data_IF_355701329450
#
_entry.id   IF_355701329450
#
_cell.length_a   1.000
_cell.length_b   1.000
_cell.length_c   1.000
_cell.angle_alpha   90.00
_cell.angle_beta   90.00
_cell.angle_gamma   90.00
#
_symmetry.space_group_name_H-M   'P 1'
#
loop_
_entity.id
_entity.type
_entity.pdbx_description
1 polymer ?
#
# COMPACT_ATOMS: atom_id res chain seq x y z
N UNK A 1 -59.51 -10.91 19.30
CA UNK A 1 -58.64 -9.63 19.92
C UNK A 1 -57.21 -9.54 20.79
N UNK A 2 -57.15 -10.44 21.91
CA UNK A 2 -55.90 -10.75 23.01
C UNK A 2 -54.87 -11.38 22.24
N UNK A 3 -54.99 -12.16 21.19
CA UNK A 3 -54.10 -13.19 20.39
C UNK A 3 -53.85 -12.55 19.74
N UNK A 4 -53.75 -10.86 18.94
CA UNK A 4 -53.41 -9.94 18.12
C UNK A 4 -52.04 -9.03 18.64
N UNK A 5 -52.43 -9.12 19.90
CA UNK A 5 -51.69 -7.94 20.78
C UNK A 5 -50.05 -8.52 21.04
N UNK A 6 -50.24 -9.75 21.24
CA UNK A 6 -49.08 -10.79 21.76
C UNK A 6 -48.47 -10.94 20.81
N UNK A 7 -48.57 -11.52 19.38
CA UNK A 7 -47.94 -10.97 18.48
C UNK A 7 -47.02 -9.88 17.65
N UNK A 8 -47.64 -9.01 17.96
CA UNK A 8 -47.06 -7.28 17.89
C UNK A 8 -45.99 -7.12 18.94
N UNK A 9 -45.93 -7.73 20.06
CA UNK A 9 -44.96 -7.43 21.36
C UNK A 9 -44.07 -8.31 21.02
N UNK A 10 -44.27 -9.32 20.44
CA UNK A 10 -42.73 -10.16 20.42
C UNK A 10 -42.33 -10.06 18.86
N UNK A 11 -42.89 -9.35 17.94
CA UNK A 11 -42.25 -8.84 16.83
C UNK A 11 -41.56 -7.72 17.27
N UNK A 12 -42.01 -6.80 18.34
CA UNK A 12 -41.18 -5.60 18.28
C UNK A 12 -39.89 -5.82 19.57
N UNK A 13 -39.78 -6.68 19.96
CA UNK A 13 -38.64 -7.14 20.85
C UNK A 13 -37.22 -7.87 19.77
N UNK A 14 -37.99 -8.63 18.92
CA UNK A 14 -37.31 -9.33 17.80
C UNK A 14 -36.30 -8.13 16.69
N UNK A 15 -36.49 -7.04 16.89
CA UNK A 15 -36.38 -5.81 16.39
C UNK A 15 -35.16 -4.91 16.66
N UNK A 16 -35.12 -5.18 18.48
CA UNK A 16 -34.38 -4.08 19.01
C UNK A 16 -33.08 -4.60 19.43
N UNK A 17 -32.44 -5.74 19.34
CA UNK A 17 -31.32 -6.59 19.23
C UNK A 17 -30.35 -5.88 17.61
N UNK A 18 -30.40 -4.92 17.57
CA UNK A 18 -29.51 -4.25 16.73
C UNK A 18 -28.15 -4.12 18.31
N UNK A 19 -27.92 -5.62 18.10
CA UNK A 19 -26.53 -5.20 19.20
C UNK A 19 -25.62 -3.96 18.28
N UNK A 20 -25.24 -3.60 19.28
CA UNK A 20 -23.72 -2.29 19.43
C UNK A 20 -22.97 -3.60 19.00
N UNK A 21 -22.17 -3.62 17.61
CA UNK A 21 -21.05 -4.56 17.53
C UNK A 21 -20.15 -3.39 18.37
N UNK A 22 -19.61 -4.00 19.06
CA UNK A 22 -18.59 -3.31 19.90
C UNK A 22 -17.85 -2.99 18.39
N UNK A 23 -17.24 -1.75 18.24
CA UNK A 23 -16.29 -0.93 17.44
C UNK A 23 -14.82 -2.38 17.72
N UNK A 24 -14.90 -3.06 16.54
CA UNK A 24 -13.88 -4.08 16.85
C UNK A 24 -12.40 -3.13 16.97
N UNK A 25 -12.36 -2.25 15.97
CA UNK A 25 -11.08 -0.94 15.65
C UNK A 25 -10.93 0.12 16.10
N UNK A 26 -10.14 0.74 16.81
CA UNK A 26 -10.55 2.35 16.88
C UNK A 26 -9.24 3.33 15.67
N UNK A 27 -9.68 4.44 15.60
CA UNK A 27 -9.10 5.17 15.25
C UNK A 27 -8.88 6.52 15.71
N UNK A 28 -7.27 7.21 14.50
CA UNK A 28 -7.07 8.84 15.32
C UNK A 28 -7.70 9.58 15.92
N UNK A 29 -8.22 10.34 16.79
CA UNK A 29 -8.92 11.28 16.90
C UNK A 29 -9.60 12.05 15.76
N UNK A 30 -8.33 12.30 15.23
CA UNK A 30 -8.32 13.42 13.63
C UNK A 30 -9.09 12.83 12.53
N UNK A 31 -9.12 11.50 12.75
CA UNK A 31 -9.85 10.56 11.80
C UNK A 31 -11.04 10.42 12.05
N UNK A 32 -11.55 9.93 13.28
CA UNK A 32 -12.54 9.92 13.98
C UNK A 32 -13.67 11.49 13.36
N UNK A 33 -12.71 12.52 13.63
CA UNK A 33 -12.99 13.79 13.14
C UNK A 33 -14.11 14.16 11.47
N UNK A 34 -12.80 13.35 10.96
CA UNK A 34 -13.40 13.12 9.49
C UNK A 34 -14.32 12.28 8.96
N UNK A 35 -14.63 11.19 9.77
CA UNK A 35 -15.38 10.26 9.70
C UNK A 35 -17.01 11.13 10.04
N UNK A 36 -17.01 11.66 11.26
CA UNK A 36 -18.13 12.34 11.57
C UNK A 36 -18.38 13.51 10.52
N UNK A 37 -17.46 14.14 10.41
CA UNK A 37 -17.84 14.96 9.04
C UNK A 37 -18.65 13.98 7.62
N UNK A 38 -18.41 12.98 7.54
CA UNK A 38 -18.93 12.06 6.19
C UNK A 38 -17.71 12.12 5.37
N UNK A 39 -16.23 12.40 5.40
CA UNK A 39 -15.41 12.77 4.57
C UNK A 39 -14.77 11.52 4.48
N UNK A 40 -14.86 10.56 5.81
CA UNK A 40 -14.41 9.36 5.44
C UNK A 40 -15.34 7.94 5.70
N UNK A 41 -14.92 7.07 5.30
CA UNK A 41 -16.03 6.08 6.05
C UNK A 41 -15.54 5.71 7.43
N UNK A 42 -15.82 4.77 8.13
CA UNK A 42 -15.96 4.46 9.25
C UNK A 42 -14.29 3.06 9.25
N UNK A 43 -13.56 3.17 10.60
CA UNK A 43 -12.61 2.68 10.68
C UNK A 43 -12.67 1.21 9.81
N UNK A 44 -13.64 0.21 10.13
CA UNK A 44 -14.02 -1.22 9.85
C UNK A 44 -14.05 -1.57 8.12
N UNK A 45 -14.48 -0.06 7.54
CA UNK A 45 -14.64 -0.19 5.63
C UNK A 45 -13.15 -0.05 5.56
N UNK A 46 -12.29 0.60 6.33
CA UNK A 46 -10.85 1.74 5.64
C UNK A 46 -10.01 0.36 5.98
N UNK A 47 -9.62 -0.84 6.83
CA UNK A 47 -9.41 -1.86 7.06
C UNK A 47 -9.30 -2.71 6.19
N UNK A 48 -8.42 -3.44 6.04
CA UNK A 48 -8.37 -5.04 5.60
C UNK A 48 -9.67 -6.03 6.07
N UNK A 49 -10.07 -7.49 5.38
CA UNK A 49 -11.15 -8.00 6.53
C UNK A 49 -9.56 -8.73 7.41
N UNK A 50 -8.38 -9.25 7.59
CA UNK A 50 -7.38 -9.53 8.27
C UNK A 50 -6.44 -8.10 8.30
N UNK A 51 -6.08 -7.71 9.18
CA UNK A 51 -5.47 -6.39 9.38
C UNK A 51 -4.14 -6.78 10.46
N UNK A 52 -2.79 -6.17 10.01
CA UNK A 52 -1.59 -6.78 10.45
C UNK A 52 -1.38 -6.34 12.02
N UNK A 53 -1.93 -7.35 13.09
CA UNK A 53 -1.39 -6.81 14.13
C UNK A 53 -0.10 -6.53 14.89
N UNK A 54 0.55 -5.51 15.04
CA UNK A 54 1.69 -5.71 15.18
C UNK A 54 1.89 -5.43 17.04
N UNK A 55 2.38 -5.95 17.52
CA UNK A 55 2.56 -6.20 18.79
C UNK A 55 3.40 -5.12 19.09
N UNK A 56 3.23 -4.50 20.44
CA UNK A 56 4.26 -3.46 20.64
C UNK A 56 5.79 -4.14 21.86
N UNK A 57 6.60 -3.43 21.69
CA UNK A 57 8.01 -3.77 22.27
C UNK A 57 7.38 -3.64 23.50
N UNK A 58 7.11 -2.26 24.06
CA UNK A 58 7.11 -1.52 25.49
C UNK A 58 5.86 -2.37 25.69
N UNK A 59 5.03 -0.91 25.31
CA UNK A 59 3.26 -0.46 25.89
C UNK A 59 2.88 -0.29 24.11
N UNK A 60 1.32 -0.14 24.55
CA UNK A 60 0.22 0.54 23.49
C UNK A 60 0.35 2.01 23.24
N UNK A 61 0.24 2.76 22.09
CA UNK A 61 0.65 4.09 21.84
C UNK A 61 -0.45 4.10 22.00
N UNK A 62 0.14 5.78 22.43
CA UNK A 62 -0.88 7.23 22.56
C UNK A 62 -1.24 8.07 21.54
N UNK A 63 -2.56 7.76 21.02
CA UNK A 63 -2.75 8.75 19.81
C UNK A 63 -2.25 10.22 20.14
N UNK A 64 -1.98 10.67 18.89
CA UNK A 64 -1.02 12.34 18.92
C UNK A 64 -0.01 12.53 18.99
N UNK A 65 0.66 14.10 19.03
CA UNK A 65 2.14 14.22 18.95
C UNK A 65 2.48 14.87 17.68
N UNK A 66 3.75 14.76 17.88
CA UNK A 66 4.21 15.46 16.32
C UNK A 66 5.65 14.72 16.05
N UNK A 67 5.69 14.13 15.04
CA UNK A 67 6.99 13.39 14.82
C UNK A 67 8.17 14.49 14.34
N UNK A 68 9.33 15.10 14.67
CA UNK A 68 10.30 15.54 13.68
C UNK A 68 11.38 15.39 13.54
N UNK A 69 11.97 15.17 12.25
CA UNK A 69 13.07 14.78 11.52
C UNK A 69 13.46 15.89 10.87
N UNK A 70 14.70 15.77 11.26
CA UNK A 70 15.93 16.37 10.28
C UNK A 70 16.26 15.70 9.01
N UNK A 71 16.54 16.35 7.89
CA UNK A 71 16.71 15.82 7.06
C UNK A 71 18.19 16.82 5.76
N UNK A 72 19.08 16.71 5.15
CA UNK A 72 19.73 17.25 4.48
C UNK A 72 19.45 18.18 3.31
N UNK A 73 18.26 18.04 3.03
CA UNK A 73 17.99 18.87 1.85
C UNK A 73 16.87 17.70 0.91
N UNK A 74 16.48 18.34 -0.17
CA UNK A 74 15.92 17.60 -1.23
C UNK A 74 16.51 16.36 -1.73
N UNK A 75 17.48 16.10 -1.86
CA UNK A 75 18.84 14.75 -2.05
C UNK A 75 18.60 13.98 -1.01
N UNK A 76 18.15 14.38 0.10
CA UNK A 76 18.25 13.59 1.59
C UNK A 76 17.22 12.65 2.03
N UNK A 77 16.99 11.40 0.96
CA UNK A 77 15.53 10.87 1.24
C UNK A 77 15.67 9.71 2.50
N UNK A 78 16.62 9.60 2.71
CA UNK A 78 17.37 7.79 3.36
C UNK A 78 16.59 8.02 5.15
N UNK A 79 16.05 9.10 5.60
CA UNK A 79 15.74 9.29 6.94
C UNK A 79 13.77 9.21 6.66
N UNK A 80 13.23 9.32 5.62
CA UNK A 80 11.74 9.67 5.07
C UNK A 80 11.28 8.37 4.72
N UNK A 81 12.30 8.22 3.64
CA UNK A 81 11.83 6.33 2.98
C UNK A 81 12.08 5.23 3.77
N UNK A 82 12.91 5.13 4.53
CA UNK A 82 12.93 4.23 5.57
C UNK A 82 11.59 4.04 6.36
N UNK A 83 11.36 4.93 6.69
CA UNK A 83 10.17 4.96 7.79
C UNK A 83 8.60 5.03 7.27
N UNK A 84 8.80 4.44 5.90
CA UNK A 84 7.26 4.40 5.05
C UNK A 84 6.95 3.13 4.29
N UNK A 85 8.15 2.59 4.11
CA UNK A 85 7.95 1.68 3.30
C UNK A 85 7.30 0.31 3.61
N UNK A 86 6.26 -0.03 3.13
CA UNK A 86 5.44 -1.07 2.84
C UNK A 86 6.01 -2.15 1.66
N UNK A 87 7.26 -3.58 1.99
CA UNK A 87 7.16 -4.43 0.95
C UNK A 87 6.01 -5.54 1.44
N UNK A 88 6.07 -6.48 0.12
CA UNK A 88 4.98 -7.56 0.29
C UNK A 88 5.51 -8.59 1.82
N UNK A 89 6.52 -8.13 1.86
CA UNK A 89 7.37 -9.00 3.25
C UNK A 89 8.07 -7.94 3.75
N UNK A 90 7.95 -8.44 5.46
CA UNK A 90 8.85 -7.55 6.18
C UNK A 90 10.45 -8.27 7.23
N UNK A 91 11.27 -7.84 7.33
CA UNK A 91 11.95 -8.57 8.37
C UNK A 91 11.11 -8.22 9.76
N UNK A 92 11.28 -9.20 10.97
CA UNK A 92 11.26 -9.13 12.14
C UNK A 92 12.31 -8.06 12.82
N UNK A 93 11.83 -7.31 13.93
CA UNK A 93 12.49 -6.02 14.56
C UNK A 93 14.56 -6.73 14.85
N UNK A 94 14.50 -7.98 14.65
CA UNK A 94 15.46 -8.61 15.23
C UNK A 94 16.29 -8.80 13.62
N UNK A 95 15.72 -8.52 12.31
CA UNK A 95 16.28 -9.12 11.51
C UNK A 95 16.55 -10.45 11.12
N UNK A 96 15.87 -11.66 11.63
CA UNK A 96 16.37 -12.79 11.73
C UNK A 96 15.32 -13.78 10.84
N UNK A 97 14.26 -13.24 10.53
CA UNK A 97 13.32 -14.07 10.34
C UNK A 97 12.24 -13.19 9.30
N UNK A 98 11.86 -13.63 8.56
CA UNK A 98 10.75 -13.10 7.21
C UNK A 98 9.65 -13.05 7.87
N UNK A 99 8.64 -11.78 8.36
CA UNK A 99 7.26 -12.07 8.30
C UNK A 99 6.33 -10.99 7.55
N UNK A 100 4.98 -11.73 7.41
CA UNK A 100 3.77 -10.98 6.88
C UNK A 100 3.81 -9.49 7.08
N UNK A 101 3.42 -8.75 5.51
CA UNK A 101 3.34 -7.98 5.80
C UNK A 101 2.23 -6.97 4.73
N UNK A 102 2.45 -6.62 3.51
CA UNK A 102 1.30 -6.60 2.37
C UNK A 102 0.84 -7.89 2.40
N UNK A 103 1.65 -8.91 2.09
CA UNK A 103 0.93 -10.49 1.99
C UNK A 103 0.93 -10.75 3.44
N UNK A 104 -0.24 -11.93 3.19
CA UNK A 104 -0.14 -12.61 4.58
C UNK A 104 0.31 -13.67 4.78
N UNK A 105 0.78 -14.24 3.40
CA UNK A 105 1.79 -15.41 3.17
C UNK A 105 2.39 -15.81 2.25
N UNK A 106 3.50 -16.21 2.19
CA UNK A 106 4.06 -16.79 0.90
C UNK A 106 4.51 -18.11 1.00
N UNK A 107 4.43 -18.76 -0.67
CA UNK A 107 4.85 -20.57 -0.45
C UNK A 107 6.12 -20.43 -1.68
N UNK A 108 7.27 -21.29 -1.29
CA UNK A 108 8.39 -21.19 -2.47
C UNK A 108 8.19 -22.90 -2.64
N UNK A 109 7.86 -22.89 -4.33
CA UNK A 109 8.23 -24.26 -4.89
C UNK A 109 9.25 -25.15 -4.20
N UNK A 110 9.23 -26.17 -4.53
CA UNK A 110 9.48 -27.51 -3.97
C UNK A 110 11.02 -26.96 -4.45
N UNK A 111 11.18 -26.80 -5.98
CA UNK A 111 12.43 -26.00 -6.71
C UNK A 111 13.00 -24.96 -6.75
N UNK A 112 12.55 -24.57 -6.08
CA UNK A 112 12.83 -22.88 -5.68
C UNK A 112 12.66 -22.10 -6.73
N UNK A 113 11.97 -22.23 -7.83
CA UNK A 113 12.07 -21.39 -8.83
C UNK A 113 10.90 -20.57 -9.01
N UNK A 114 9.96 -20.90 -7.99
CA UNK A 114 8.76 -19.64 -7.86
C UNK A 114 8.32 -19.27 -6.45
N UNK A 115 7.96 -18.20 -6.10
CA UNK A 115 7.48 -17.10 -5.25
C UNK A 115 6.18 -16.99 -5.15
N UNK A 116 5.22 -17.55 -4.54
CA UNK A 116 3.95 -17.17 -4.53
C UNK A 116 3.74 -16.40 -3.48
N UNK A 117 3.43 -15.37 -3.16
CA UNK A 117 2.32 -14.13 -2.52
C UNK A 117 0.94 -14.43 -2.75
N UNK A 118 0.56 -14.09 -1.13
CA UNK A 118 -1.36 -14.35 -0.96
C UNK A 118 -1.34 -12.80 0.02
N UNK A 119 -1.91 -11.50 -0.99
CA UNK A 119 -2.15 -10.23 -0.35
C UNK A 119 -2.93 -10.43 0.06
N UNK A 120 -2.96 -9.62 1.62
CA UNK A 120 -4.48 -9.49 2.55
C UNK A 120 -5.45 -9.04 1.48
N UNK A 121 -6.32 -9.48 1.52
CA UNK A 121 -7.54 -9.42 0.81
C UNK A 121 -8.14 -7.63 1.73
N UNK A 122 -8.87 -6.34 0.67
CA UNK A 122 -9.21 -4.98 1.40
C UNK A 122 -8.33 -4.47 1.33
N UNK A 123 -7.11 -4.59 1.27
CA UNK A 123 -6.36 -3.59 1.33
C UNK A 123 -6.30 -2.22 0.29
N UNK A 124 -6.62 -1.57 0.92
CA UNK A 124 -6.81 0.34 -0.13
C UNK A 124 -5.52 1.09 0.09
N UNK A 125 -5.68 1.69 -1.31
CA UNK A 125 -4.54 2.41 -0.91
C UNK A 125 -5.03 3.99 -0.45
N UNK A 126 -3.86 4.88 -0.15
CA UNK A 126 -4.60 6.05 1.21
C UNK A 126 -5.34 6.78 0.62
N UNK A 127 -5.77 6.68 -0.73
CA UNK A 127 -7.10 7.21 -1.39
C UNK A 127 -8.57 6.15 -1.58
N UNK A 128 -8.39 4.67 -0.87
CA UNK A 128 -9.31 4.42 -0.45
C UNK A 128 -9.22 3.60 -2.12
N UNK A 129 -8.93 3.67 -2.95
CA UNK A 129 -9.37 2.29 -3.74
C UNK A 129 -8.16 0.94 -3.72
N UNK A 130 -9.08 -0.06 -4.25
CA UNK A 130 -8.55 -1.62 -3.71
C UNK A 130 -7.27 -1.65 -3.79
N UNK A 131 -6.03 -2.22 -3.16
CA UNK A 131 -5.08 -2.83 -3.85
C UNK A 131 -5.11 -4.49 -4.08
N UNK A 132 -4.76 -4.28 -5.59
CA UNK A 132 -4.61 -6.26 -5.53
C UNK A 132 -3.10 -6.27 -6.85
N UNK A 133 -3.27 -7.11 -7.13
CA UNK A 133 -2.20 -8.07 -8.04
C UNK A 133 -2.39 -7.17 -9.51
N UNK A 134 -3.46 -6.24 -9.99
CA UNK A 134 -2.83 -5.74 -11.34
C UNK A 134 -2.09 -4.61 -11.09
N UNK A 135 -2.05 -3.87 -9.34
CA UNK A 135 -0.78 -3.12 -8.69
C UNK A 135 0.59 -3.96 -9.12
N UNK A 136 0.39 -4.75 -9.03
CA UNK A 136 1.76 -5.69 -9.15
C UNK A 136 1.73 -5.67 -10.55
N UNK A 137 1.39 -6.54 -11.28
CA UNK A 137 0.95 -6.57 -12.90
C UNK A 137 1.41 -5.04 -13.17
N UNK A 138 1.04 -4.35 -12.86
CA UNK A 138 1.27 -2.80 -13.98
C UNK A 138 3.10 -2.52 -13.14
N UNK A 139 3.12 -2.60 -11.61
CA UNK A 139 4.21 -2.14 -11.52
C UNK A 139 5.30 -2.95 -12.66
N UNK A 140 5.41 -4.85 -12.88
CA UNK A 140 5.98 -5.18 -14.01
C UNK A 140 6.18 -4.89 -15.23
N UNK A 141 4.62 -4.54 -15.45
CA UNK A 141 4.86 -3.56 -16.96
C UNK A 141 5.42 -2.68 -17.11
N UNK A 142 5.66 -1.61 -15.78
CA UNK A 142 6.59 -0.55 -16.12
C UNK A 142 8.45 -0.76 -16.11
N UNK A 143 8.66 -1.87 -15.21
CA UNK A 143 9.86 -2.44 -15.26
C UNK A 143 10.73 -3.17 -16.59
N UNK A 144 9.52 -2.97 -17.57
CA UNK A 144 9.63 -3.45 -18.76
C UNK A 144 9.51 -2.61 -19.29
N UNK A 145 9.48 -1.44 -19.74
CA UNK A 145 9.28 -0.46 -20.81
C UNK A 145 10.43 0.37 -20.14
N UNK A 146 11.48 0.02 -21.48
CA UNK A 146 12.98 0.43 -21.53
C UNK A 146 13.06 2.09 -21.00
N UNK A 147 11.68 3.07 -21.72
CA UNK A 147 11.77 4.54 -21.67
C UNK A 147 11.99 5.02 -20.06
N UNK A 148 11.26 4.41 -19.09
CA UNK A 148 10.67 3.93 -17.69
C UNK A 148 12.11 3.51 -17.15
N UNK A 149 12.60 2.05 -17.23
CA UNK A 149 13.44 1.35 -17.18
C UNK A 149 14.29 0.67 -18.25
N UNK A 150 15.87 1.64 -18.04
CA UNK A 150 16.44 1.01 -19.10
C UNK A 150 17.12 -0.53 -18.83
N UNK A 151 17.16 -1.20 -17.88
CA UNK A 151 16.99 -2.47 -17.65
C UNK A 151 16.57 -3.11 -16.20
N UNK A 152 16.14 -4.04 -16.47
CA UNK A 152 15.27 -5.03 -15.48
C UNK A 152 16.09 -4.91 -14.63
N UNK A 153 15.61 -4.40 -13.43
CA UNK A 153 16.52 -4.37 -11.94
C UNK A 153 17.46 -6.44 -11.59
N UNK A 154 18.34 -6.17 -11.50
CA UNK A 154 19.27 -7.41 -11.51
C UNK A 154 18.28 -8.44 -10.30
N UNK A 155 18.13 -7.67 -9.27
CA UNK A 155 17.16 -8.53 -8.36
C UNK A 155 15.93 -9.91 -8.84
N UNK A 156 15.57 -9.03 -10.28
CA UNK A 156 14.57 -10.22 -10.79
C UNK A 156 14.89 -10.36 -12.05
N UNK A 157 16.16 -10.97 -11.98
CA UNK A 157 16.84 -11.10 -13.58
C UNK A 157 17.83 -12.90 -12.85
N UNK A 158 17.66 -14.02 -13.19
CA UNK A 158 18.30 -14.87 -13.04
C UNK A 158 19.09 -15.55 -14.08
N UNK A 159 20.00 -16.11 -14.34
CA UNK A 159 20.46 -16.55 -15.70
C UNK A 159 20.27 -15.92 -17.15
N UNK A 160 20.38 -14.53 -16.76
CA UNK A 160 20.12 -13.78 -17.77
C UNK A 160 19.14 -13.51 -18.87
N UNK A 161 17.96 -14.50 -17.25
CA UNK A 161 16.60 -13.79 -17.96
C UNK A 161 15.71 -13.12 -16.82
N UNK A 162 14.71 -12.16 -17.16
CA UNK A 162 13.90 -11.65 -16.29
C UNK A 162 12.73 -12.89 -15.72
N UNK A 163 12.61 -12.48 -14.47
CA UNK A 163 11.65 -13.83 -13.81
C UNK A 163 10.07 -13.15 -14.74
N UNK A 164 9.09 -14.40 -14.10
CA UNK A 164 7.82 -13.76 -14.78
C UNK A 164 6.67 -13.41 -13.68
N UNK A 165 5.98 -12.29 -14.13
CA UNK A 165 5.05 -11.82 -12.45
C UNK A 165 3.61 -12.09 -13.39
N UNK A 166 2.60 -13.06 -12.45
CA UNK A 166 1.71 -14.05 -12.91
C UNK A 166 0.56 -13.86 -12.16
N UNK A 167 -0.66 -13.04 -11.89
CA UNK A 167 -1.43 -12.75 -10.99
C UNK A 167 -2.35 -13.96 -11.80
N UNK A 168 -2.91 -14.92 -9.97
CA UNK A 168 -3.44 -16.32 -10.22
C UNK A 168 -5.24 -15.61 -9.76
N UNK A 169 -5.05 -15.03 -9.22
CA UNK A 169 -6.57 -14.45 -9.43
C UNK A 169 -6.15 -13.04 -8.25
N UNK A 170 -7.14 -12.48 -7.99
CA UNK A 170 -7.18 -10.44 -7.88
C UNK A 170 -5.95 -10.29 -6.39
N UNK A 171 -5.59 -11.55 -5.86
CA UNK A 171 -4.79 -11.47 -4.69
C UNK A 171 -3.87 -12.58 -4.57
N UNK A 172 -3.48 -12.73 -5.40
CA UNK A 172 -2.39 -14.16 -5.59
C UNK A 172 -1.71 -13.99 -6.83
N UNK A 173 -0.54 -13.37 -6.14
CA UNK A 173 0.27 -13.47 -7.54
C UNK A 173 1.47 -13.92 -7.08
N UNK A 174 2.63 -15.02 -8.42
CA UNK A 174 3.72 -15.65 -8.72
C UNK A 174 5.27 -14.80 -9.66
N UNK A 175 6.06 -14.65 -8.67
CA UNK A 175 7.51 -14.56 -9.62
C UNK A 175 8.09 -15.69 -9.44
N UNK A 176 8.14 -16.07 -11.00
CA UNK A 176 8.43 -16.98 -11.46
C UNK A 176 9.92 -16.92 -12.24
N UNK A 177 11.11 -17.59 -11.78
CA UNK A 177 12.22 -17.40 -12.31
C UNK A 177 12.63 -18.11 -12.71
N UNK A 178 14.22 -18.57 -14.14
CA UNK A 178 14.59 -19.74 -14.77
C UNK A 178 15.05 -20.41 -14.50
N UNK A 179 15.53 -19.95 -12.80
CA UNK A 179 16.41 -20.77 -12.10
C UNK A 179 15.99 -20.40 -10.51
N UNK A 180 16.29 -21.22 -9.66
CA UNK A 180 16.17 -21.55 -8.33
C UNK A 180 16.65 -20.26 -7.33
N UNK A 181 15.34 -19.43 -6.85
CA UNK A 181 15.48 -17.56 -6.41
C UNK A 181 15.64 -17.55 -5.05
N UNK A 182 15.13 -18.91 -4.24
CA UNK A 182 14.92 -18.48 -2.85
C UNK A 182 14.94 -17.09 -2.06
N UNK A 183 16.81 -16.79 -2.01
CA UNK A 183 17.03 -15.91 -1.70
C UNK A 183 16.08 -13.97 -2.38
N UNK A 184 15.37 -14.38 -3.22
CA UNK A 184 14.87 -13.28 -3.28
C UNK A 184 14.03 -12.47 -2.43
N UNK A 185 12.88 -13.75 -2.13
CA UNK A 185 12.48 -13.15 -0.54
C UNK A 185 13.14 -12.32 0.26
N UNK A 186 14.36 -12.75 0.65
CA UNK A 186 14.89 -11.73 1.91
C UNK A 186 15.20 -10.64 1.17
N UNK A 187 15.61 -10.02 0.05
CA UNK A 187 15.50 -8.98 -0.34
C UNK A 187 14.54 -8.22 -0.88
N UNK A 188 13.39 -9.09 -0.73
CA UNK A 188 11.66 -8.03 -0.74
C UNK A 188 11.92 -7.67 0.94
N UNK A 189 11.98 -8.56 1.85
CA UNK A 189 11.99 -8.16 3.33
C UNK A 189 12.41 -6.91 3.80
N UNK A 190 13.96 -7.16 2.83
CA UNK A 190 14.62 -6.26 3.79
C UNK A 190 14.34 -4.94 2.95
N UNK A 191 13.41 -4.75 1.71
CA UNK A 191 12.45 -3.47 1.76
C UNK A 191 13.82 -3.07 0.18
N UNK A 192 14.07 -4.05 -0.48
CA UNK A 192 14.51 -3.83 -1.76
C UNK A 192 14.02 -3.44 -3.34
N UNK A 193 12.66 -3.35 -3.14
CA UNK A 193 12.17 -2.45 -4.11
C UNK A 193 10.67 -2.88 -3.64
N UNK A 194 10.08 -1.73 -3.87
CA UNK A 194 8.48 -1.90 -4.24
C UNK A 194 8.19 -2.65 -5.30
N UNK A 195 6.99 -3.68 -5.33
CA UNK A 195 6.63 -4.54 -6.21
C UNK A 195 5.59 -4.16 -6.87
N UNK A 196 4.82 -2.97 -6.37
CA UNK A 196 3.30 -2.36 -7.39
C UNK A 196 3.61 -0.69 -7.49
N UNK A 197 2.88 -0.33 -8.10
CA UNK A 197 2.21 0.58 -8.00
C UNK A 197 1.05 0.86 -8.42
N UNK A 198 0.10 2.41 -7.84
CA UNK A 198 -1.04 2.56 -8.29
C UNK A 198 -1.60 2.58 -9.75
N UNK A 199 -1.98 1.35 -10.11
CA UNK A 199 -2.38 1.73 -11.66
C UNK A 199 -3.94 2.80 -11.64
N UNK A 200 -4.93 2.24 -11.16
CA UNK A 200 -5.40 3.43 -10.77
C UNK A 200 -5.07 4.82 -11.01
N UNK A 201 -4.26 5.70 -10.84
CA UNK A 201 -3.61 6.89 -10.51
C UNK A 201 -2.43 6.81 -11.54
N UNK A 202 -1.27 5.98 -12.03
CA UNK A 202 -0.31 6.28 -12.99
C UNK A 202 -0.76 6.02 -14.34
N UNK A 203 -1.92 4.64 -14.83
CA UNK A 203 -2.09 4.49 -15.78
C UNK A 203 -2.03 5.53 -16.71
N UNK A 204 -3.23 6.79 -16.12
CA UNK A 204 -3.51 7.88 -17.11
C UNK A 204 -2.34 8.60 -17.32
N UNK A 205 -1.08 8.28 -16.98
CA UNK A 205 0.26 8.88 -17.54
C UNK A 205 1.20 7.90 -18.38
N UNK A 206 0.66 6.86 -18.49
CA UNK A 206 1.34 5.90 -19.08
C UNK A 206 1.19 5.61 -20.44
N UNK A 207 2.31 5.19 -21.46
CA UNK A 207 1.89 5.36 -23.12
C UNK A 207 1.16 3.95 -23.40
N UNK A 208 0.76 2.56 -22.80
CA UNK A 208 0.02 1.46 -23.19
C UNK A 208 -1.22 2.11 -22.74
N UNK A 209 -1.37 2.96 -21.77
CA UNK A 209 -3.11 3.51 -21.79
C UNK A 209 -3.86 5.05 -21.96
N UNK A 210 -2.86 5.62 -22.14
CA UNK A 210 -3.14 6.85 -23.02
C UNK A 210 -2.16 7.10 -24.41
N UNK A 211 -2.79 7.58 -25.42
CA UNK A 211 -2.68 7.85 -26.63
C UNK A 211 -1.10 9.03 -26.68
N UNK A 212 -0.02 8.69 -27.32
CA UNK A 212 1.55 9.82 -27.29
C UNK A 212 1.15 11.14 -27.36
N UNK A 213 0.21 11.08 -28.23
CA UNK A 213 -0.01 13.19 -28.40
C UNK A 213 -0.68 13.64 -26.87
N UNK A 214 -1.43 12.80 -26.16
CA UNK A 214 -2.55 13.52 -25.02
C UNK A 214 -1.07 13.67 -23.96
N UNK A 215 -0.51 12.71 -24.31
CA UNK A 215 0.27 12.30 -23.03
C UNK A 215 1.72 13.28 -23.28
N UNK A 216 1.96 13.57 -24.20
CA UNK A 216 3.20 14.96 -24.65
C UNK A 216 2.25 16.46 -24.44
N UNK A 217 0.74 16.21 -24.65
CA UNK A 217 0.54 17.70 -24.14
C UNK A 217 0.50 18.39 -22.70
N UNK A 218 0.11 16.69 -22.40
CA UNK A 218 0.08 16.65 -20.66
C UNK A 218 1.16 16.93 -20.00
N UNK A 219 2.73 16.72 -20.62
CA UNK A 219 3.91 17.18 -20.31
C UNK A 219 4.28 18.33 -20.39
N UNK A 220 3.81 19.01 -21.61
CA UNK A 220 4.71 20.42 -22.00
C UNK A 220 3.34 21.48 -21.26
N UNK A 221 2.23 20.89 -20.50
CA UNK A 221 1.61 22.00 -19.64
C UNK A 221 2.30 22.01 -18.73
N UNK A 222 2.78 20.78 -17.90
CA UNK A 222 3.65 20.61 -16.80
C UNK A 222 5.09 21.75 -17.06
N UNK A 223 5.37 22.21 -18.20
CA UNK A 223 7.22 22.13 -18.52
C UNK A 223 8.11 20.77 -18.92
N UNK A 224 7.81 20.07 -18.92
CA UNK A 224 7.96 18.63 -19.73
C UNK A 224 8.22 18.43 -20.74
N UNK A 225 8.81 17.43 -21.22
CA UNK A 225 9.09 17.50 -22.61
C UNK A 225 8.69 16.06 -22.80
N UNK A 226 8.75 15.22 -22.38
CA UNK A 226 8.15 13.46 -22.48
C UNK A 226 7.11 13.39 -21.62
N UNK A 227 6.63 12.02 -22.44
CA UNK A 227 5.51 11.50 -21.12
C UNK A 227 6.09 10.98 -19.98
N UNK A 228 7.49 10.17 -19.98
CA UNK A 228 8.20 9.42 -18.99
C UNK A 228 8.22 10.51 -18.01
N UNK A 229 8.92 11.60 -18.43
CA UNK A 229 8.90 12.71 -17.31
C UNK A 229 8.38 13.08 -16.75
N UNK A 230 6.89 13.05 -16.97
CA UNK A 230 5.48 13.14 -16.78
C UNK A 230 5.16 11.86 -15.95
N UNK A 231 5.59 11.11 -16.23
CA UNK A 231 5.11 9.77 -15.65
C UNK A 231 5.97 9.50 -13.97
N UNK A 232 7.33 9.77 -14.42
CA UNK A 232 8.25 10.33 -13.21
C UNK A 232 7.84 11.39 -12.38
N UNK A 233 7.60 12.35 -12.76
CA UNK A 233 6.99 13.34 -11.75
C UNK A 233 6.12 12.92 -10.95
N UNK A 234 4.99 12.15 -11.88
CA UNK A 234 3.46 11.71 -10.99
C UNK A 234 3.93 10.76 -10.07
N UNK A 235 4.88 10.19 -9.72
CA UNK A 235 5.50 9.21 -8.42
C UNK A 235 5.42 8.02 -9.07
N UNK A 236 5.76 8.00 -10.67
CA UNK A 236 6.49 6.71 -10.75
C UNK A 236 7.50 6.38 -10.09
N UNK A 237 8.34 5.41 -11.07
CA UNK A 237 9.12 4.14 -9.86
C UNK A 237 10.61 5.18 -9.00
N UNK A 238 11.33 6.53 -9.57
CA UNK A 238 12.09 6.70 -9.07
C UNK A 238 12.11 8.10 -7.97
N UNK A 239 10.42 8.18 -8.18
CA UNK A 239 10.22 9.91 -7.30
C UNK A 239 8.53 8.98 -6.64
N UNK A 240 8.42 7.81 -6.41
CA UNK A 240 7.03 7.21 -5.81
C UNK A 240 7.27 8.31 -4.17
N UNK A 241 7.93 8.76 -3.60
CA UNK A 241 8.11 9.05 -2.40
C UNK A 241 7.67 10.63 -2.66
N UNK A 242 8.06 10.99 -3.86
CA UNK A 242 8.21 12.75 -3.85
C UNK A 242 6.63 13.42 -4.06
N UNK A 243 5.90 12.64 -4.73
CA UNK A 243 5.15 12.96 -5.51
C UNK A 243 3.55 12.92 -4.40
N UNK A 244 3.65 14.65 -4.26
CA UNK A 244 2.13 14.94 -3.77
C UNK A 244 0.72 14.15 -4.57
N UNK A 245 0.03 13.80 -3.99
CA UNK A 245 -1.25 13.23 -4.61
C UNK A 245 -1.25 12.10 -4.48
N UNK A 246 -0.10 11.26 -4.90
CA UNK A 246 -0.02 9.83 -5.75
C UNK A 246 -0.24 9.38 -4.43
N UNK A 247 -1.29 8.09 -4.60
CA UNK A 247 -1.79 7.22 -3.37
C UNK A 247 -0.25 6.34 -2.98
N UNK A 248 -0.36 6.24 -1.68
CA UNK A 248 0.85 5.03 -1.36
C UNK A 248 0.20 4.16 -0.16
N UNK A 249 0.74 3.12 0.21
CA UNK A 249 0.48 2.32 0.86
C UNK A 249 0.83 2.50 2.37
N UNK A 250 1.97 3.31 2.42
CA UNK A 250 3.00 3.80 3.42
C UNK A 250 1.86 4.49 4.56
N UNK A 251 2.51 4.50 6.02
CA UNK A 251 1.67 4.79 7.22
C UNK A 251 1.56 6.36 6.78
N UNK A 252 2.40 7.38 6.44
CA UNK A 252 2.17 8.38 5.96
C UNK A 252 2.31 8.74 4.51
N UNK A 253 1.29 9.79 4.12
CA UNK A 253 0.89 10.44 2.82
C UNK A 253 1.64 12.09 2.99
N UNK A 254 2.44 12.26 1.99
CA UNK A 254 2.84 13.62 1.81
C UNK A 254 2.17 14.67 1.41
N UNK A 255 2.22 15.80 2.21
CA UNK A 255 1.06 16.69 1.75
C UNK A 255 1.54 18.48 1.13
N UNK A 256 3.26 18.40 1.73
CA UNK A 256 4.06 19.14 0.92
C UNK A 256 4.99 18.65 -0.23
N UNK A 257 5.09 19.68 -1.10
CA UNK A 257 6.03 19.54 -1.90
C UNK A 257 7.80 19.39 -1.34
N UNK A 258 8.36 18.08 -1.58
CA UNK A 258 9.63 17.70 -1.31
C UNK A 258 11.19 18.68 -1.16
N UNK A 259 10.49 19.78 -2.19
CA UNK A 259 11.73 21.06 -2.33
C UNK A 259 10.92 21.90 -1.56
N UNK A 260 10.00 22.14 -0.69
CA UNK A 260 9.82 22.78 0.38
C UNK A 260 11.03 22.83 1.74
N UNK A 261 10.82 24.05 2.36
CA UNK A 261 11.67 24.13 3.76
C UNK A 261 11.32 23.43 4.62
N UNK A 262 10.11 22.82 4.66
CA UNK A 262 9.41 21.76 5.83
C UNK A 262 8.70 20.47 4.76
N UNK A 263 9.11 19.55 4.83
CA UNK A 263 8.20 18.65 4.30
C UNK A 263 6.94 17.79 5.30
N UNK A 264 6.12 17.87 5.36
CA UNK A 264 4.79 17.38 6.08
C UNK A 264 4.84 16.20 5.57
N UNK A 265 4.03 15.54 6.54
CA UNK A 265 3.51 14.33 5.86
C UNK A 265 1.98 14.04 6.96
N UNK A 266 0.72 13.41 6.56
CA UNK A 266 -0.04 13.41 7.60
C UNK A 266 -0.54 11.75 7.63
N UNK A 267 -1.00 11.12 8.38
CA UNK A 267 -1.86 9.90 8.73
C UNK A 267 -2.55 9.27 7.60
N UNK A 268 -1.89 7.86 6.67
CA UNK A 268 -2.56 7.23 6.04
C UNK A 268 -3.50 7.06 7.02
N UNK A 269 -4.66 7.24 6.16
CA UNK A 269 -6.44 7.23 6.87
C UNK A 269 -6.57 5.52 6.76
N UNK A 270 -6.40 5.08 5.30
CA UNK A 270 -6.49 3.45 5.11
C UNK A 270 -4.84 2.08 5.29
N UNK A 271 -4.41 2.99 6.29
CA UNK A 271 -3.13 2.04 7.04
C UNK A 271 -3.63 0.86 7.36
N UNK A 272 -3.17 -0.16 6.96
CA UNK A 272 -3.76 -1.68 7.02
C UNK A 272 -3.24 -2.51 8.63
N UNK A 273 -2.59 -1.19 9.63
CA UNK A 273 -1.74 -1.83 10.32
C UNK A 273 -2.60 -1.63 11.72
N UNK A 274 -2.82 -2.51 12.75
CA UNK A 274 -2.94 -2.15 14.20
C UNK A 274 -2.61 -2.49 15.33
N UNK A 275 -2.76 -2.51 16.17
CA UNK A 275 -1.87 -2.46 17.47
C UNK A 275 -2.88 -4.31 18.64
N UNK A 276 -2.38 -4.48 19.37
CA UNK A 276 -2.94 -5.42 19.88
C UNK A 276 -4.49 -5.04 20.83
N UNK A 277 -4.81 -3.74 20.64
CA UNK A 277 -5.84 -3.15 21.41
C UNK A 277 -6.81 -2.87 20.61
N UNK A 278 -6.43 -3.24 19.15
CA UNK A 278 -6.87 -2.60 17.96
C UNK A 278 -7.30 -1.43 17.45
N UNK A 279 -6.50 -0.53 18.08
CA UNK A 279 -5.93 0.89 17.50
C UNK A 279 -5.33 0.89 16.13
N UNK A 280 -5.93 1.65 14.87
CA UNK A 280 -5.42 1.91 13.81
C UNK A 280 -3.78 2.63 14.11
N UNK A 281 -3.50 1.75 13.60
CA UNK A 281 -2.05 2.52 13.35
C UNK A 281 -1.64 3.75 12.14
N UNK A 282 -0.76 4.46 12.05
CA UNK A 282 0.82 4.60 13.13
C UNK A 282 0.56 5.29 14.13
#
# INVERSE_FOLDING_TARGET
MRKFRLFALVLALVLSVSGAAFAQYKEAPILAEKVAAGELPPVEERLPENPLVIVPIEEVGVYGGLIRMAHRGPSDSTGYYRTVREPLVNYNPSLTEVQPNLAERWEISEDGTTITYYLRKGLKWSDGHPFTTEDVLFWWEVQNTPELVPAVPGAFVRDGQPCEVIALDEYTVQFKFPVPAAAHLNWIAAGGAETYLPKHYLSQFHINYVDEETLTAMAKAEGLNTWYELFLEKGGESNNWRAVGRPVMDAWVITTNFDDPILVSERNPYYFKVDTEGNQLP
#
